data_IF_854667688533
#
_entry.id   IF_854667688533
#
_cell.length_a   1.000
_cell.length_b   1.000
_cell.length_c   1.000
_cell.angle_alpha   90.00
_cell.angle_beta   90.00
_cell.angle_gamma   90.00
#
_symmetry.space_group_name_H-M   'P 1'
#
loop_
_entity.id
_entity.type
_entity.pdbx_description
1 polymer ?
#
# COMPACT_ATOMS: atom_id res chain seq x y z
N UNK A 1 -21.21 3.72 -37.69
CA UNK A 1 -19.54 4.18 -38.85
C UNK A 1 -18.67 5.21 -37.68
N UNK A 2 -18.18 4.81 -36.83
CA UNK A 2 -16.94 4.32 -36.97
C UNK A 2 -16.91 3.17 -36.00
N UNK A 3 -15.56 2.15 -36.39
CA UNK A 3 -15.28 0.38 -36.07
C UNK A 3 -14.21 1.16 -34.86
N UNK A 4 -13.79 0.19 -33.82
CA UNK A 4 -12.70 -0.65 -33.89
C UNK A 4 -12.52 -0.73 -32.79
N UNK A 5 -12.66 -2.16 -31.69
CA UNK A 5 -11.87 -3.01 -31.60
C UNK A 5 -10.50 -2.84 -30.57
N UNK A 6 -10.44 -3.46 -29.55
CA UNK A 6 -10.95 -5.04 -29.50
C UNK A 6 -10.70 -5.35 -28.16
N UNK A 7 -11.89 -6.36 -27.42
CA UNK A 7 -11.65 -7.37 -26.67
C UNK A 7 -10.88 -7.96 -26.70
N UNK A 8 -10.41 -9.12 -25.54
CA UNK A 8 -9.12 -9.76 -25.49
C UNK A 8 -7.62 -8.76 -25.84
N UNK A 9 -6.93 -8.20 -24.32
CA UNK A 9 -5.72 -8.80 -23.19
C UNK A 9 -6.53 -8.23 -21.90
N UNK A 10 -6.20 -9.43 -21.13
CA UNK A 10 -6.07 -9.90 -20.17
C UNK A 10 -5.78 -9.25 -18.69
N UNK A 11 -7.26 -9.67 -18.10
CA UNK A 11 -7.26 -9.89 -16.87
C UNK A 11 -7.16 -11.11 -16.56
N UNK A 12 -6.01 -11.65 -15.96
CA UNK A 12 -5.92 -13.01 -15.51
C UNK A 12 -7.20 -13.34 -14.56
N UNK A 13 -7.49 -14.60 -15.07
CA UNK A 13 -8.68 -15.32 -14.77
C UNK A 13 -8.05 -15.86 -12.98
N UNK A 14 -8.15 -14.78 -12.08
CA UNK A 14 -7.96 -14.95 -10.44
C UNK A 14 -9.15 -15.82 -9.92
N UNK A 15 -9.01 -17.09 -10.46
CA UNK A 15 -9.66 -18.60 -10.26
C UNK A 15 -8.92 -18.67 -8.37
N UNK A 16 -8.78 -17.10 -7.62
CA UNK A 16 -8.74 -17.70 -6.18
C UNK A 16 -9.91 -18.24 -5.36
N UNK A 17 -9.78 -19.32 -5.06
CA UNK A 17 -11.10 -19.90 -4.74
C UNK A 17 -11.46 -19.25 -3.36
N UNK A 18 -10.96 -18.13 -2.95
CA UNK A 18 -11.71 -16.97 -1.50
C UNK A 18 -12.69 -16.28 -1.88
N UNK A 19 -12.38 -15.60 -3.29
CA UNK A 19 -13.43 -15.02 -4.77
C UNK A 19 -15.01 -15.67 -4.29
N UNK A 20 -14.64 -16.83 -4.98
CA UNK A 20 -15.88 -17.32 -5.28
C UNK A 20 -17.42 -17.82 -3.85
N UNK A 21 -16.10 -18.45 -2.72
CA UNK A 21 -17.06 -18.21 -1.83
C UNK A 21 -17.96 -16.62 -0.85
N UNK A 22 -16.85 -15.64 -1.37
CA UNK A 22 -17.20 -14.23 -1.68
C UNK A 22 -18.93 -14.01 -2.26
N UNK A 23 -18.31 -14.47 -3.36
CA UNK A 23 -19.57 -14.34 -4.77
C UNK A 23 -21.11 -15.38 -4.05
N UNK A 24 -20.72 -16.55 -3.57
CA UNK A 24 -21.88 -17.53 -3.16
C UNK A 24 -22.67 -16.60 -2.07
N UNK A 25 -21.89 -16.19 -0.81
CA UNK A 25 -22.33 -15.64 0.16
C UNK A 25 -23.23 -14.29 -0.42
N UNK A 26 -22.63 -13.30 -1.09
CA UNK A 26 -23.13 -12.21 -2.00
C UNK A 26 -24.91 -12.68 -2.88
N UNK A 27 -24.48 -13.81 -3.53
CA UNK A 27 -26.04 -14.46 -4.37
C UNK A 27 -26.97 -14.98 -3.29
N UNK A 28 -26.60 -15.35 -1.67
CA UNK A 28 -27.44 -16.06 -0.75
C UNK A 28 -27.46 -14.85 0.42
N UNK A 29 -27.54 -14.30 0.69
CA UNK A 29 -27.39 -13.15 1.77
C UNK A 29 -27.27 -11.41 1.36
N UNK A 30 -27.05 -11.44 0.25
CA UNK A 30 -26.99 -10.17 -0.62
C UNK A 30 -26.33 -9.22 0.43
N UNK A 31 -25.71 -7.42 0.31
CA UNK A 31 -25.02 -6.82 0.74
C UNK A 31 -24.53 -7.33 2.65
N UNK A 32 -25.44 -7.50 3.47
CA UNK A 32 -25.86 -8.66 4.13
C UNK A 32 -24.85 -8.83 4.72
N UNK A 33 -23.92 -10.06 4.04
CA UNK A 33 -23.13 -10.75 4.34
C UNK A 33 -21.70 -10.51 4.79
N UNK A 34 -21.44 -9.08 4.57
CA UNK A 34 -20.20 -8.20 4.89
C UNK A 34 -20.08 -8.26 6.63
N UNK A 35 -21.23 -7.89 7.06
CA UNK A 35 -21.37 -8.42 8.30
C UNK A 35 -20.94 -9.68 8.81
N UNK A 36 -20.80 -10.88 8.38
CA UNK A 36 -20.73 -12.29 8.08
C UNK A 36 -19.51 -13.03 7.88
N UNK A 37 -18.27 -11.60 7.49
CA UNK A 37 -16.82 -12.19 7.52
C UNK A 37 -16.20 -11.95 8.61
N UNK A 38 -15.82 -12.84 9.25
CA UNK A 38 -14.27 -12.47 10.23
C UNK A 38 -13.03 -12.84 9.57
N UNK A 39 -12.30 -12.05 9.12
CA UNK A 39 -11.21 -11.77 8.35
C UNK A 39 -10.54 -10.38 8.26
N UNK A 40 -9.33 -10.36 7.48
CA UNK A 40 -9.03 -9.36 7.11
C UNK A 40 -9.30 -9.33 5.68
N UNK A 41 -9.84 -8.16 4.95
CA UNK A 41 -10.14 -8.29 3.52
C UNK A 41 -10.80 -7.02 3.23
N UNK A 42 -10.89 -6.84 1.69
CA UNK A 42 -10.71 -5.46 0.76
C UNK A 42 -11.38 -5.92 -0.52
N UNK A 43 -12.04 -5.49 -0.82
CA UNK A 43 -13.20 -6.30 -2.79
C UNK A 43 -13.78 -5.31 -2.76
N UNK A 44 -13.83 -5.41 -3.96
CA UNK A 44 -15.39 -5.01 -5.16
C UNK A 44 -15.96 -6.18 -5.70
N UNK A 45 -17.18 -6.02 -5.85
CA UNK A 45 -17.78 -7.03 -6.46
C UNK A 45 -18.94 -5.86 -7.04
N UNK A 46 -18.86 -6.67 -8.70
CA UNK A 46 -19.78 -5.68 -9.33
C UNK A 46 -21.01 -7.10 -9.75
N UNK A 47 -21.93 -6.55 -10.13
CA UNK A 47 -23.60 -6.99 -10.07
C UNK A 47 -23.32 -6.98 -11.85
N UNK A 48 -22.84 -7.49 -12.28
CA UNK A 48 -23.31 -7.30 -14.21
C UNK A 48 -24.85 -7.21 -14.60
N UNK A 49 -25.87 -7.76 -14.16
CA UNK A 49 -27.22 -7.88 -13.89
C UNK A 49 -28.28 -6.36 -13.51
N UNK A 50 -27.71 -6.22 -13.18
CA UNK A 50 -27.87 -4.49 -12.91
C UNK A 50 -27.19 -3.42 -12.47
N UNK A 51 -25.64 -3.68 -13.35
CA UNK A 51 -24.89 -3.04 -13.25
C UNK A 51 -24.36 -2.50 -11.78
N UNK A 52 -24.83 -2.97 -10.41
CA UNK A 52 -24.64 -2.07 -9.00
C UNK A 52 -22.88 -2.93 -8.83
N UNK A 53 -22.75 -2.24 -7.89
CA UNK A 53 -21.36 -2.43 -7.45
C UNK A 53 -21.31 -2.46 -5.83
N UNK A 54 -20.50 -3.35 -4.70
CA UNK A 54 -20.84 -3.91 -3.63
C UNK A 54 -19.18 -3.40 -3.40
N UNK A 55 -18.76 -2.42 -2.42
CA UNK A 55 -17.56 -2.07 -1.68
C UNK A 55 -17.31 -2.64 -0.31
N UNK A 56 -16.60 -3.58 -0.27
CA UNK A 56 -16.10 -4.06 1.51
C UNK A 56 -14.91 -3.64 2.04
N UNK A 57 -14.69 -3.65 3.37
CA UNK A 57 -13.38 -3.42 4.28
C UNK A 57 -14.12 -4.30 5.40
N UNK A 58 -12.51 -4.58 5.86
CA UNK A 58 -12.57 -5.46 7.27
C UNK A 58 -12.96 -4.40 8.30
N UNK A 59 -13.39 -4.19 9.74
CA UNK A 59 -14.06 -3.54 10.26
C UNK A 59 -13.01 -2.58 11.07
N UNK A 60 -11.56 -3.06 10.58
CA UNK A 60 -10.23 -2.13 11.27
C UNK A 60 -9.62 -1.73 10.27
N UNK A 61 -9.93 -2.18 8.95
CA UNK A 61 -8.98 -1.45 7.78
C UNK A 61 -7.84 -1.62 7.88
N UNK A 62 -7.54 -3.12 8.22
CA UNK A 62 -6.04 -3.75 8.22
C UNK A 62 -5.82 -3.69 6.31
N UNK A 63 -6.67 -3.87 5.99
CA UNK A 63 -6.66 -4.34 4.03
C UNK A 63 -6.84 -2.55 3.68
N UNK A 64 -6.25 -2.16 2.58
CA UNK A 64 -6.26 -0.77 2.33
C UNK A 64 -7.04 -0.90 0.82
N UNK A 65 -8.04 0.08 1.11
CA UNK A 65 -9.28 0.18 0.34
C UNK A 65 -9.35 1.84 0.23
N UNK A 66 -9.29 2.22 -1.71
CA UNK A 66 -9.47 3.59 -1.64
C UNK A 66 -10.24 3.68 -2.51
N UNK A 67 -11.76 4.66 -2.40
CA UNK A 67 -12.37 5.00 -3.54
C UNK A 67 -11.61 6.57 -4.47
N UNK A 68 -12.01 6.59 -5.30
CA UNK A 68 -11.79 8.16 -5.93
C UNK A 68 -12.88 8.24 -6.68
N UNK A 69 -13.43 9.81 -6.69
CA UNK A 69 -14.68 10.25 -7.62
C UNK A 69 -14.37 10.77 -8.69
N UNK A 70 -13.99 11.11 -10.05
CA UNK A 70 -13.81 11.80 -10.93
C UNK A 70 -14.95 13.03 -11.03
N UNK A 71 -14.62 14.13 -12.20
CA UNK A 71 -14.71 14.96 -12.27
C UNK A 71 -16.21 14.50 -13.07
N UNK A 72 -16.43 13.44 -13.47
CA UNK A 72 -17.21 12.53 -14.79
C UNK A 72 -18.42 12.12 -13.80
N UNK A 73 -18.45 11.49 -12.91
CA UNK A 73 -19.45 10.43 -12.03
C UNK A 73 -18.86 9.37 -12.25
N UNK A 74 -17.91 9.29 -13.03
CA UNK A 74 -17.25 7.55 -13.04
C UNK A 74 -16.37 7.21 -11.87
N UNK A 75 -16.78 6.16 -10.98
CA UNK A 75 -15.97 5.69 -10.03
C UNK A 75 -15.19 4.95 -10.34
N UNK A 76 -14.17 5.19 -10.25
CA UNK A 76 -12.44 4.45 -10.73
C UNK A 76 -12.34 3.53 -9.70
N UNK A 77 -12.13 2.29 -9.69
CA UNK A 77 -11.56 0.91 -9.28
C UNK A 77 -10.25 0.75 -9.64
N UNK A 78 -9.24 1.70 -9.00
CA UNK A 78 -7.93 1.90 -9.06
C UNK A 78 -7.46 0.30 -9.01
N UNK A 79 -6.88 -0.22 -10.05
CA UNK A 79 -5.44 -1.25 -10.55
C UNK A 79 -4.47 -0.20 -9.44
N UNK A 80 -3.40 -0.83 -9.20
CA UNK A 80 -2.05 -0.71 -8.22
C UNK A 80 -1.91 0.77 -8.80
N UNK A 81 -2.18 1.32 -9.91
CA UNK A 81 -1.53 2.49 -10.26
C UNK A 81 -1.65 3.75 -9.10
N UNK A 82 -3.73 3.64 -8.77
CA UNK A 82 -4.19 4.27 -8.25
C UNK A 82 -3.89 4.39 -6.61
N UNK A 83 -3.72 3.05 -6.06
CA UNK A 83 -3.02 2.61 -5.21
C UNK A 83 -1.50 3.57 -4.61
N UNK A 84 -1.25 3.14 -5.73
CA UNK A 84 0.65 3.92 -6.01
C UNK A 84 0.77 5.38 -5.55
N UNK A 85 -0.47 5.91 -6.78
CA UNK A 85 -0.90 7.42 -6.77
C UNK A 85 -0.96 7.83 -5.16
N UNK A 86 -2.22 7.84 -4.38
CA UNK A 86 -2.51 7.93 -2.99
C UNK A 86 -1.53 7.84 -2.06
N UNK A 87 -1.11 6.65 -2.08
CA UNK A 87 0.07 6.28 -1.19
C UNK A 87 1.42 7.53 -1.36
N UNK A 88 1.89 7.70 -2.40
CA UNK A 88 2.80 8.53 -2.55
C UNK A 88 2.08 10.01 -2.19
N UNK A 89 0.96 10.58 -2.37
CA UNK A 89 0.90 11.76 -2.47
C UNK A 89 0.75 11.71 -0.80
N UNK A 90 -0.07 10.59 -0.12
CA UNK A 90 0.25 10.36 1.36
C UNK A 90 1.80 10.84 2.43
N UNK A 91 2.59 9.78 1.29
CA UNK A 91 3.96 10.03 1.75
C UNK A 91 4.23 11.42 1.55
N UNK A 92 4.30 12.34 0.81
CA UNK A 92 4.94 13.86 0.08
C UNK A 92 4.04 14.37 1.43
N UNK A 93 2.91 14.41 1.79
CA UNK A 93 2.36 15.10 2.38
C UNK A 93 2.88 15.33 3.71
N UNK A 94 3.44 14.32 4.48
CA UNK A 94 4.05 14.18 5.49
C UNK A 94 5.74 14.45 5.56
N UNK A 95 6.09 14.63 4.47
CA UNK A 95 7.33 15.17 4.24
C UNK A 95 7.50 16.71 4.42
N UNK A 96 6.40 17.49 4.46
CA UNK A 96 5.97 18.73 4.96
C UNK A 96 6.25 19.18 6.33
N UNK A 97 8.02 19.60 6.77
CA UNK A 97 8.44 19.49 7.88
C UNK A 97 9.73 20.74 8.05
N UNK A 98 10.05 21.39 8.75
CA UNK A 98 11.19 22.45 8.97
C UNK A 98 12.28 21.47 10.13
N UNK A 99 12.53 20.63 10.07
CA UNK A 99 13.04 19.91 11.33
C UNK A 99 13.24 18.29 10.20
N UNK A 100 14.77 18.00 10.77
CA UNK A 100 15.33 16.93 10.29
C UNK A 100 14.22 15.78 10.65
N UNK A 101 14.20 14.97 9.89
CA UNK A 101 13.46 13.32 10.26
C UNK A 101 14.27 12.35 9.39
N UNK A 102 13.68 11.06 9.47
CA UNK A 102 14.21 9.62 8.94
C UNK A 102 13.12 8.91 8.86
N UNK A 103 13.56 7.79 8.47
CA UNK A 103 12.74 6.77 8.07
C UNK A 103 12.88 5.49 9.14
N UNK A 104 12.07 5.21 9.51
CA UNK A 104 11.79 3.31 9.78
C UNK A 104 11.96 2.21 8.53
N UNK A 105 12.66 1.19 8.55
CA UNK A 105 13.22 0.36 7.31
C UNK A 105 13.84 -0.52 8.40
N UNK A 106 12.48 -1.82 8.01
CA UNK A 106 12.54 -3.19 7.88
C UNK A 106 13.16 -4.44 7.02
N UNK A 107 13.23 -3.74 6.11
CA UNK A 107 13.27 -4.24 4.60
C UNK A 107 12.15 -5.15 4.13
N UNK A 108 11.17 -4.96 4.69
CA UNK A 108 9.81 -5.48 4.20
C UNK A 108 9.17 -4.55 2.99
N UNK A 109 7.99 -4.99 2.36
CA UNK A 109 7.83 -4.50 1.11
C UNK A 109 6.65 -2.92 1.56
N UNK A 110 6.24 -2.97 2.80
CA UNK A 110 5.46 -1.12 3.60
C UNK A 110 6.82 -0.43 3.30
N UNK A 111 7.46 -0.54 4.39
CA UNK A 111 8.69 0.21 4.88
C UNK A 111 9.34 0.46 3.97
N UNK A 112 9.94 -0.06 2.81
CA UNK A 112 10.81 -0.42 2.04
C UNK A 112 10.09 0.87 0.18
N UNK A 113 8.63 0.62 0.92
CA UNK A 113 7.94 1.27 -0.70
C UNK A 113 7.92 2.50 -0.04
N UNK A 114 7.65 3.21 1.20
CA UNK A 114 7.65 4.58 1.87
C UNK A 114 8.96 5.13 1.99
N UNK A 115 10.29 4.50 2.30
CA UNK A 115 11.05 4.78 2.30
C UNK A 115 11.46 5.05 0.82
N UNK A 116 11.46 4.18 -0.37
CA UNK A 116 11.65 4.66 -1.90
C UNK A 116 10.98 5.97 -2.01
N UNK A 117 9.95 5.85 -1.80
CA UNK A 117 9.15 7.50 -2.28
C UNK A 117 9.46 8.61 -1.11
N UNK A 118 10.03 8.39 -0.02
CA UNK A 118 10.39 9.42 0.75
C UNK A 118 12.00 9.88 -0.16
N UNK A 119 12.92 9.28 -0.27
CA UNK A 119 14.02 9.48 -1.04
C UNK A 119 13.83 9.92 -2.44
N UNK A 120 12.95 9.56 -3.01
CA UNK A 120 13.01 10.54 -4.86
C UNK A 120 11.91 11.83 -3.92
N UNK A 121 11.30 12.09 -3.52
CA UNK A 121 10.96 13.43 -3.04
C UNK A 121 11.32 14.29 -1.93
N UNK A 122 12.06 13.90 -1.22
CA UNK A 122 13.02 14.68 -0.60
C UNK A 122 13.60 15.81 -0.97
N UNK A 123 14.29 15.90 -1.86
CA UNK A 123 15.38 16.95 -2.82
C UNK A 123 13.99 18.14 -3.09
N UNK A 124 13.07 17.98 -2.99
CA UNK A 124 12.10 18.88 -3.23
C UNK A 124 11.28 19.75 -2.03
N UNK A 125 11.71 19.04 -0.55
CA UNK A 125 11.06 19.83 0.91
C UNK A 125 12.29 20.97 1.23
N UNK A 126 11.15 21.51 1.83
CA UNK A 126 12.03 22.66 2.91
C UNK A 126 13.39 22.04 3.52
N UNK A 127 13.09 21.08 4.78
CA UNK A 127 14.10 20.02 5.52
C UNK A 127 15.66 20.29 4.57
N UNK A 128 15.26 19.28 3.23
CA UNK A 128 16.21 19.14 2.41
C UNK A 128 17.39 20.19 2.02
N UNK A 129 16.47 21.58 2.05
CA UNK A 129 17.08 22.69 1.87
C UNK A 129 18.09 23.42 2.78
N UNK A 130 17.64 23.01 4.09
CA UNK A 130 18.62 23.10 5.69
C UNK A 130 19.19 21.90 6.45
N UNK A 131 18.61 21.08 6.12
CA UNK A 131 19.67 19.86 6.66
C UNK A 131 20.32 18.76 5.77
N UNK A 132 19.98 19.30 4.48
CA UNK A 132 20.25 17.94 3.06
C UNK A 132 19.48 17.20 2.98
N UNK A 133 20.04 16.77 1.61
CA UNK A 133 19.32 15.45 0.62
C UNK A 133 19.09 14.23 1.08
N UNK A 134 19.97 14.38 2.21
CA UNK A 134 20.48 13.18 2.27
C UNK A 134 19.92 11.78 3.56
N UNK A 135 18.71 11.23 3.17
CA UNK A 135 17.78 10.60 4.06
C UNK A 135 18.17 9.47 5.18
N UNK A 136 18.30 9.44 6.21
CA UNK A 136 18.75 8.30 7.22
C UNK A 136 17.76 7.80 7.40
N UNK A 137 17.92 6.23 7.44
CA UNK A 137 17.14 4.93 7.97
C UNK A 137 17.55 4.76 9.10
N UNK A 138 16.49 4.04 10.04
CA UNK A 138 16.72 3.67 11.03
C UNK A 138 16.20 1.90 11.27
N UNK A 139 16.97 0.79 11.40
CA UNK A 139 16.35 -0.75 12.14
C UNK A 139 16.67 -0.76 13.37
N UNK A 140 16.00 -1.61 13.48
CA UNK A 140 16.03 -2.06 15.01
C UNK A 140 16.17 -4.00 15.47
N UNK A 141 16.78 -4.46 15.44
CA UNK A 141 16.56 -6.17 15.51
C UNK A 141 17.97 -6.57 16.44
N UNK A 142 17.22 -7.93 16.92
CA UNK A 142 18.45 -8.96 17.32
C UNK A 142 19.64 -8.87 16.46
N UNK A 143 20.81 -9.12 16.73
CA UNK A 143 22.23 -9.15 16.27
C UNK A 143 22.10 -10.34 15.13
N UNK A 144 22.06 -9.83 14.44
CA UNK A 144 21.86 -11.10 12.77
C UNK A 144 20.80 -11.49 12.02
N UNK A 145 20.04 -10.56 12.88
CA UNK A 145 18.45 -11.06 12.33
C UNK A 145 18.17 -11.04 11.21
N UNK A 146 16.98 -11.47 10.39
CA UNK A 146 17.17 -11.26 8.81
C UNK A 146 16.62 -9.57 8.46
N UNK A 147 15.74 -9.32 9.51
CA UNK A 147 15.37 -8.24 9.21
C UNK A 147 16.53 -7.07 9.12
N UNK A 148 17.66 -6.84 9.73
CA UNK A 148 18.75 -5.99 9.49
C UNK A 148 19.40 -6.23 8.48
N UNK A 149 19.50 -7.49 8.06
CA UNK A 149 20.53 -8.08 7.10
C UNK A 149 19.08 -7.37 5.51
N UNK A 150 18.00 -7.24 6.15
CA UNK A 150 16.73 -6.88 4.35
C UNK A 150 16.96 -5.42 4.74
N UNK A 151 17.00 -4.74 5.73
CA UNK A 151 16.80 -3.64 5.72
C UNK A 151 18.28 -3.13 5.30
N UNK A 152 19.76 -3.56 5.18
CA UNK A 152 20.66 -2.83 4.93
C UNK A 152 20.65 -2.83 3.73
N UNK A 153 20.13 -4.01 2.82
CA UNK A 153 20.02 -4.37 1.75
C UNK A 153 19.73 -2.99 1.02
N UNK A 154 17.95 -3.07 1.24
CA UNK A 154 17.02 -1.94 0.58
C UNK A 154 17.79 -0.38 0.94
N UNK A 155 18.75 -0.09 2.26
CA UNK A 155 19.08 0.86 2.25
C UNK A 155 20.30 1.51 1.78
N UNK A 156 21.07 -0.09 1.15
CA UNK A 156 22.53 0.63 0.08
C UNK A 156 21.75 0.77 -1.37
N UNK A 157 20.69 -0.10 -1.48
CA UNK A 157 19.67 0.22 -2.92
C UNK A 157 19.54 1.52 -3.29
N UNK A 158 18.96 2.27 -2.04
CA UNK A 158 18.22 3.36 -1.72
C UNK A 158 19.27 4.95 -1.61
N UNK A 159 20.28 4.57 -1.03
CA UNK A 159 21.97 5.17 -0.73
C UNK A 159 21.33 6.11 0.69
N UNK A 160 20.63 5.49 1.56
CA UNK A 160 20.09 6.04 2.86
C UNK A 160 21.76 6.34 3.92
N UNK A 161 21.48 6.61 4.61
CA UNK A 161 22.08 7.10 5.65
C UNK A 161 21.89 5.45 6.78
N UNK A 162 21.98 4.76 6.88
CA UNK A 162 21.23 3.46 7.45
C UNK A 162 22.11 3.60 9.06
N UNK A 163 21.40 3.13 9.64
CA UNK A 163 21.41 3.02 11.57
C UNK A 163 20.65 2.25 11.78
N UNK A 164 21.62 0.92 12.35
CA UNK A 164 20.78 0.02 12.86
C UNK A 164 21.12 -0.32 14.42
N UNK A 165 20.25 -0.35 14.97
CA UNK A 165 20.05 -0.62 16.87
C UNK A 165 19.96 -2.11 16.92
N UNK A 166 20.62 -2.34 17.93
CA UNK A 166 20.76 -3.86 18.66
C UNK A 166 19.99 -4.15 19.93
N UNK A 167 19.65 -4.69 19.82
CA UNK A 167 18.51 -4.99 22.01
C UNK A 167 19.00 -7.19 21.67
N UNK A 168 19.41 -6.47 23.44
CA UNK A 168 19.65 -8.14 24.15
C UNK A 168 18.53 -8.31 24.48
N UNK A 169 17.90 -10.16 24.66
CA UNK A 169 16.91 -10.33 25.40
C UNK A 169 17.55 -10.57 26.97
N UNK A 170 17.34 -9.66 27.66
CA UNK A 170 17.24 -9.64 29.13
C UNK A 170 16.09 -10.89 29.63
N UNK A 171 16.68 -11.96 30.05
CA UNK A 171 16.13 -12.81 30.77
C UNK A 171 16.11 -12.83 32.17
N UNK A 172 15.23 -12.44 33.09
CA UNK A 172 14.74 -12.12 34.23
C UNK A 172 15.04 -13.54 35.01
#
# INVERSE_FOLDING_TARGET
MSTMVGEDDLLPSIEDGALRQERLKYEEYGEGFVDMLDGMFSFVLLDTRDNSFLVARDAIGITSLYIGWGLDDITQFGSCRLIFFLLSNAVIKRLMTDVPFGVLLSGRLDSSLVASITTRYLAGTKAARRWGVQLHSFCVGLEGSPDLKAAKEVANYLGTVHHEFHFTVQVL
#
